data_IF_088824554538
#
_entry.id   IF_088824554538
#
_cell.length_a   1.000
_cell.length_b   1.000
_cell.length_c   1.000
_cell.angle_alpha   90.00
_cell.angle_beta   90.00
_cell.angle_gamma   90.00
#
_symmetry.space_group_name_H-M   'P 1'
#
loop_
_entity.id
_entity.type
_entity.pdbx_description
1 polymer ?
#
# COMPACT_ATOMS: atom_id res chain seq x y z
N UNK A 1 29.92 41.46 -37.23
CA UNK A 1 30.14 42.18 -36.58
C UNK A 1 29.48 42.55 -35.29
N UNK A 2 28.66 42.30 -34.32
CA UNK A 2 29.81 42.53 -32.76
C UNK A 2 29.22 41.51 -32.36
N UNK A 3 30.49 40.40 -31.76
CA UNK A 3 30.36 39.46 -30.21
C UNK A 3 30.34 40.70 -28.88
N UNK A 4 29.87 40.63 -27.70
CA UNK A 4 29.77 40.41 -26.23
C UNK A 4 28.96 39.14 -25.85
N UNK A 5 29.32 38.40 -25.27
CA UNK A 5 30.42 38.03 -23.89
C UNK A 5 29.85 38.53 -22.46
N UNK A 6 28.96 37.16 -22.28
CA UNK A 6 29.24 36.73 -20.87
C UNK A 6 28.78 37.40 -19.51
N UNK A 7 28.04 37.20 -18.61
CA UNK A 7 28.01 37.09 -17.15
C UNK A 7 27.58 36.63 -16.35
N UNK A 8 27.72 35.43 -15.85
CA UNK A 8 26.77 34.64 -15.04
C UNK A 8 27.20 35.26 -13.47
N UNK A 9 26.25 35.53 -12.64
CA UNK A 9 26.25 35.86 -11.08
C UNK A 9 25.90 34.83 -10.48
N UNK A 10 26.79 34.18 -9.67
CA UNK A 10 26.40 32.55 -8.81
C UNK A 10 26.56 33.41 -7.67
N UNK A 11 25.17 33.31 -7.00
CA UNK A 11 24.86 34.11 -5.41
C UNK A 11 25.25 33.07 -4.37
N UNK A 12 26.31 32.23 -4.14
CA UNK A 12 26.37 31.81 -2.30
C UNK A 12 26.11 32.63 -1.13
N UNK A 13 24.58 32.58 -0.81
CA UNK A 13 24.73 32.57 0.53
C UNK A 13 24.84 31.31 1.52
N UNK A 14 25.63 31.64 2.59
CA UNK A 14 25.96 30.69 3.64
C UNK A 14 26.66 31.21 4.20
N UNK A 15 26.02 32.17 5.49
CA UNK A 15 26.31 32.31 6.69
C UNK A 15 25.80 31.93 7.68
N UNK A 16 26.51 30.93 8.37
CA UNK A 16 25.87 30.98 9.71
C UNK A 16 27.32 30.54 10.50
N UNK A 17 26.84 31.89 11.33
CA UNK A 17 29.23 31.88 12.45
C UNK A 17 28.31 31.96 13.83
N UNK A 18 28.60 30.89 14.79
CA UNK A 18 29.29 30.96 15.95
C UNK A 18 29.73 30.00 16.82
N UNK A 19 30.93 29.83 16.73
CA UNK A 19 32.17 29.50 18.10
C UNK A 19 31.06 28.95 18.93
N UNK A 20 32.09 27.95 20.07
CA UNK A 20 33.62 28.11 20.10
C UNK A 20 33.55 26.68 20.90
N UNK A 21 35.38 25.95 20.58
CA UNK A 21 36.01 25.87 21.82
C UNK A 21 35.81 24.52 22.58
N UNK A 22 36.65 23.24 22.28
CA UNK A 22 36.92 22.49 23.63
C UNK A 22 37.49 21.15 23.20
N UNK A 23 38.88 21.47 23.19
CA UNK A 23 39.93 20.67 22.99
C UNK A 23 40.17 18.97 23.45
N UNK A 24 40.85 18.06 22.59
CA UNK A 24 41.23 16.95 22.67
C UNK A 24 41.63 16.07 23.61
N UNK A 25 40.90 14.85 24.05
CA UNK A 25 42.10 13.91 24.32
C UNK A 25 41.88 12.82 23.74
N UNK A 26 42.57 11.63 23.57
CA UNK A 26 42.84 10.64 23.30
C UNK A 26 44.11 9.71 23.83
N UNK A 27 43.56 8.01 24.60
CA UNK A 27 44.14 7.34 24.98
C UNK A 27 45.06 7.24 26.51
N UNK A 28 44.46 5.96 27.26
CA UNK A 28 44.91 5.33 28.02
C UNK A 28 45.76 5.35 29.26
N UNK A 29 45.67 4.81 30.69
CA UNK A 29 46.41 3.83 31.04
C UNK A 29 45.69 3.78 32.60
N UNK A 30 45.65 2.54 33.28
CA UNK A 30 45.56 1.97 34.52
C UNK A 30 45.76 2.27 35.60
N UNK A 31 44.42 1.85 36.88
CA UNK A 31 45.10 1.12 37.75
C UNK A 31 43.89 0.69 39.10
N UNK A 32 44.08 -0.70 39.66
CA UNK A 32 42.93 -1.25 40.27
C UNK A 32 42.26 -0.93 41.55
N UNK A 33 41.17 -1.77 41.39
CA UNK A 33 41.30 -2.19 42.93
C UNK A 33 39.65 -2.39 43.58
N UNK A 34 39.18 -3.66 43.31
CA UNK A 34 38.25 -4.40 44.29
C UNK A 34 36.81 -3.53 44.85
N UNK A 35 36.06 -4.69 44.59
CA UNK A 35 34.94 -5.20 45.03
C UNK A 35 33.42 -4.94 45.46
N UNK A 36 32.31 -5.34 45.24
CA UNK A 36 31.31 -5.96 45.82
C UNK A 36 29.99 -6.03 45.04
N UNK A 37 29.52 -7.00 45.13
CA UNK A 37 28.47 -8.24 44.18
C UNK A 37 27.08 -7.03 44.24
N UNK A 38 26.14 -7.09 43.45
CA UNK A 38 24.55 -7.51 43.73
C UNK A 38 24.11 -7.95 42.44
N UNK A 39 23.58 -9.35 42.14
CA UNK A 39 22.98 -9.97 41.20
C UNK A 39 21.50 -9.95 41.66
N UNK A 40 20.81 -9.86 40.36
CA UNK A 40 19.56 -10.70 39.91
C UNK A 40 19.07 -10.86 38.62
N UNK A 41 19.16 -12.09 37.89
CA UNK A 41 18.36 -12.47 36.76
C UNK A 41 16.97 -12.86 37.25
N UNK A 42 15.88 -12.25 36.50
CA UNK A 42 14.45 -12.90 36.03
C UNK A 42 14.09 -13.25 34.90
N UNK A 43 14.38 -14.46 35.32
CA UNK A 43 13.57 -15.72 33.91
C UNK A 43 12.62 -15.88 34.94
N UNK A 44 11.45 -15.65 34.19
CA UNK A 44 9.91 -16.55 34.91
C UNK A 44 9.68 -17.14 33.54
N UNK A 45 8.95 -18.42 33.76
CA UNK A 45 8.74 -19.33 32.83
C UNK A 45 7.39 -19.93 33.28
N UNK A 46 6.54 -19.77 32.48
CA UNK A 46 5.14 -21.05 32.05
C UNK A 46 4.76 -21.31 33.89
N UNK A 47 3.55 -20.96 33.95
CA UNK A 47 2.70 -22.10 34.89
C UNK A 47 1.54 -22.18 34.28
N UNK A 48 1.41 -23.84 34.10
CA UNK A 48 0.27 -24.44 33.74
C UNK A 48 -0.35 -24.87 35.35
N UNK A 49 -1.57 -24.39 34.88
CA UNK A 49 -2.28 -25.20 36.11
C UNK A 49 -3.24 -26.27 36.00
N UNK A 50 -3.10 -27.18 36.64
CA UNK A 50 -3.51 -28.55 36.93
C UNK A 50 -3.94 -27.99 38.51
N UNK A 51 -5.60 -28.29 38.59
CA UNK A 51 -5.86 -28.28 39.60
C UNK A 51 -6.72 -29.21 40.05
N UNK A 52 -6.03 -31.02 40.72
CA UNK A 52 -6.86 -31.79 41.70
C UNK A 52 -7.32 -31.34 42.52
N UNK A 53 -8.53 -31.22 43.10
CA UNK A 53 -9.45 -31.58 43.66
C UNK A 53 -10.22 -32.35 44.00
N UNK A 54 -10.19 -32.85 45.04
CA UNK A 54 -10.52 -34.21 45.39
C UNK A 54 -12.19 -34.30 46.01
N UNK A 55 -13.10 -35.52 45.71
CA UNK A 55 -14.40 -35.84 45.56
C UNK A 55 -15.15 -35.29 47.10
N UNK A 56 -16.37 -35.34 46.74
CA UNK A 56 -17.42 -35.46 47.94
C UNK A 56 -18.38 -35.37 47.12
N UNK A 57 -19.26 -36.55 47.25
CA UNK A 57 -20.35 -37.08 46.73
C UNK A 57 -21.89 -36.46 47.69
N UNK A 58 -22.34 -35.41 46.47
CA UNK A 58 -23.60 -35.25 47.39
C UNK A 58 -24.36 -35.94 45.34
N UNK A 59 -25.79 -36.17 45.47
CA UNK A 59 -26.23 -36.42 44.17
C UNK A 59 -26.71 -35.30 44.11
N UNK A 60 -27.09 -34.89 42.72
CA UNK A 60 -27.06 -33.89 41.92
C UNK A 60 -26.86 -34.46 40.75
N UNK A 61 -28.37 -34.52 39.69
CA UNK A 61 -28.51 -34.98 38.17
C UNK A 61 -28.48 -33.91 37.36
N UNK A 62 -26.97 -33.57 37.17
CA UNK A 62 -26.09 -32.40 36.38
C UNK A 62 -26.58 -33.19 35.22
N UNK A 63 -27.51 -32.40 34.65
CA UNK A 63 -27.37 -32.44 32.84
C UNK A 63 -26.70 -31.87 32.21
N UNK A 64 -25.56 -32.21 31.86
CA UNK A 64 -24.36 -31.41 30.81
C UNK A 64 -25.11 -31.79 29.30
N UNK A 65 -25.93 -30.18 29.40
CA UNK A 65 -25.51 -29.44 28.02
C UNK A 65 -24.40 -28.96 27.31
N UNK A 66 -23.74 -30.05 26.65
CA UNK A 66 -22.45 -29.69 25.71
C UNK A 66 -23.11 -28.65 25.23
N UNK A 67 -22.43 -27.42 25.49
CA UNK A 67 -22.60 -26.06 25.00
C UNK A 67 -21.59 -26.12 23.31
N UNK A 68 -22.10 -26.71 22.47
CA UNK A 68 -21.61 -26.92 21.24
C UNK A 68 -21.35 -25.06 21.29
N UNK A 69 -19.39 -24.30 21.30
CA UNK A 69 -19.46 -23.38 21.00
C UNK A 69 -19.16 -23.24 19.42
N UNK A 70 -20.23 -23.50 18.75
CA UNK A 70 -19.49 -23.27 17.29
C UNK A 70 -19.02 -22.55 17.16
N UNK A 71 -17.92 -22.15 17.48
CA UNK A 71 -16.83 -21.03 16.56
C UNK A 71 -17.24 -20.74 15.53
N UNK A 72 -18.15 -19.96 14.93
CA UNK A 72 -17.86 -19.09 13.64
C UNK A 72 -16.88 -19.07 12.82
N UNK A 73 -15.82 -19.68 12.44
CA UNK A 73 -15.32 -19.35 11.70
C UNK A 73 -15.08 -17.32 10.69
N UNK A 74 -14.78 -17.23 10.83
CA UNK A 74 -14.51 -15.50 10.31
C UNK A 74 -14.83 -15.64 8.73
N UNK A 75 -15.42 -15.29 8.10
CA UNK A 75 -15.54 -15.00 7.20
C UNK A 75 -14.60 -14.71 5.81
N UNK A 76 -13.65 -15.56 5.13
CA UNK A 76 -12.35 -15.29 4.41
C UNK A 76 -12.73 -14.12 3.58
N UNK A 77 -12.04 -13.01 3.72
CA UNK A 77 -12.01 -11.67 3.07
C UNK A 77 -10.77 -11.08 2.17
N UNK A 78 -11.22 -10.33 1.57
CA UNK A 78 -9.69 -9.19 0.90
C UNK A 78 -10.51 -8.23 0.64
N UNK A 79 -9.19 -6.89 0.80
CA UNK A 79 -9.64 -5.81 0.74
C UNK A 79 -8.85 -5.08 -0.36
N UNK A 80 -9.49 -4.39 -1.21
CA UNK A 80 -8.81 -4.04 -2.36
C UNK A 80 -9.04 -2.58 -2.86
N UNK A 81 -8.49 -1.60 -3.12
CA UNK A 81 -8.40 -0.27 -3.64
C UNK A 81 -7.53 0.00 -4.77
N UNK A 82 -8.33 1.27 -5.22
CA UNK A 82 -7.30 2.00 -6.62
C UNK A 82 -6.19 2.04 -5.98
N UNK A 83 -5.11 2.18 -6.86
CA UNK A 83 -3.50 2.45 -6.68
C UNK A 83 -3.35 3.41 -7.91
N UNK A 84 -3.09 4.63 -7.72
CA UNK A 84 -2.59 5.55 -8.65
C UNK A 84 -0.86 6.15 -8.70
N UNK A 85 0.07 5.87 -9.30
CA UNK A 85 1.39 5.82 -9.26
C UNK A 85 1.35 7.10 -10.22
N UNK A 86 1.98 8.03 -9.46
CA UNK A 86 2.50 8.94 -10.81
C UNK A 86 3.80 8.94 -10.89
N UNK A 87 4.08 9.63 -12.09
CA UNK A 87 5.78 9.82 -12.63
C UNK A 87 5.45 11.65 -13.24
N UNK A 88 5.28 12.25 -12.62
CA UNK A 88 5.38 13.68 -12.34
C UNK A 88 6.11 14.48 -12.32
N UNK A 89 7.14 14.50 -13.51
CA UNK A 89 8.34 15.63 -13.57
C UNK A 89 8.24 16.82 -12.95
N UNK A 90 6.88 17.48 -13.47
CA UNK A 90 6.57 19.19 -13.39
C UNK A 90 6.05 19.36 -11.74
N UNK A 91 5.46 18.31 -11.29
CA UNK A 91 5.48 18.30 -9.76
C UNK A 91 6.70 18.06 -8.84
N UNK A 92 7.59 17.18 -9.73
CA UNK A 92 8.33 16.35 -9.01
C UNK A 92 8.10 15.71 -8.14
N UNK A 93 6.61 14.72 -8.36
CA UNK A 93 6.27 13.61 -7.34
C UNK A 93 6.15 12.05 -8.43
N UNK A 94 7.04 11.43 -7.57
CA UNK A 94 7.00 10.19 -7.91
C UNK A 94 6.61 9.09 -7.09
N UNK A 95 5.39 8.96 -6.41
CA UNK A 95 4.37 8.30 -5.62
C UNK A 95 3.45 7.39 -5.78
N UNK A 96 2.76 6.72 -5.50
CA UNK A 96 1.71 6.40 -5.24
C UNK A 96 0.78 7.00 -4.24
N UNK A 97 -0.34 7.22 -4.54
CA UNK A 97 -2.06 7.91 -3.99
C UNK A 97 -2.44 6.52 -3.89
N UNK A 98 -3.81 6.37 -3.28
CA UNK A 98 -4.98 5.55 -2.89
C UNK A 98 -6.27 5.61 -2.98
N UNK A 99 -6.95 5.46 -3.15
CA UNK A 99 -8.40 5.79 -3.32
C UNK A 99 -8.93 5.60 -1.98
N UNK A 100 -9.72 6.46 -1.64
CA UNK A 100 -10.56 6.28 -0.03
C UNK A 100 -11.23 5.21 -0.21
N UNK A 101 -11.95 5.15 -1.31
CA UNK A 101 -12.68 4.26 -2.09
C UNK A 101 -12.40 2.58 -1.24
N UNK A 102 -13.03 1.43 -0.79
CA UNK A 102 -12.67 0.11 -0.65
C UNK A 102 -13.48 -0.69 -1.15
N UNK A 103 -12.99 -2.09 -1.50
CA UNK A 103 -14.12 -3.14 -1.44
C UNK A 103 -13.65 -4.43 -0.95
N UNK A 104 -14.30 -5.03 -0.08
CA UNK A 104 -14.22 -6.52 0.59
C UNK A 104 -14.86 -7.01 -0.11
N UNK A 105 -14.16 -7.99 -0.64
CA UNK A 105 -14.40 -9.26 -1.51
C UNK A 105 -14.05 -10.36 -0.87
N UNK A 106 -15.55 -11.20 -0.82
CA UNK A 106 -15.69 -12.32 -0.15
C UNK A 106 -15.91 -13.98 -1.17
N UNK A 107 -16.40 -13.04 -2.43
CA UNK A 107 -17.28 -14.29 -3.64
C UNK A 107 -16.45 -13.80 -5.03
N UNK A 108 -17.04 -14.43 -5.56
CA UNK A 108 -16.66 -14.31 -7.13
C UNK A 108 -18.29 -13.12 -7.58
N UNK A 109 -17.62 -11.85 -8.16
CA UNK A 109 -18.52 -10.93 -8.38
C UNK A 109 -18.50 -9.59 -9.19
N UNK A 110 -19.13 -9.16 -9.18
CA UNK A 110 -18.30 -8.19 -10.00
C UNK A 110 -18.56 -6.32 -9.01
N UNK A 111 -17.30 -6.04 -8.97
CA UNK A 111 -17.06 -5.23 -7.69
C UNK A 111 -16.97 -3.71 -8.91
N UNK A 112 -16.28 -2.32 -8.08
CA UNK A 112 -16.33 -0.89 -8.36
C UNK A 112 -15.35 -0.60 -7.25
N UNK A 113 -14.58 0.69 -7.94
CA UNK A 113 -13.96 1.15 -7.16
C UNK A 113 -13.10 2.73 -7.50
N UNK A 114 -13.25 3.42 -6.80
CA UNK A 114 -12.94 4.88 -7.33
C UNK A 114 -12.16 5.63 -7.02
N UNK A 115 -11.35 6.43 -7.96
CA UNK A 115 -10.61 7.70 -7.30
C UNK A 115 -10.93 8.76 -7.26
N UNK A 116 -11.01 9.50 -6.36
CA UNK A 116 -11.42 10.97 -7.06
C UNK A 116 -9.93 12.20 -6.36
N UNK A 117 -9.45 12.79 -7.10
CA UNK A 117 -8.46 13.74 -7.15
C UNK A 117 -8.85 14.78 -5.75
N UNK A 118 -9.96 15.28 -5.68
CA UNK A 118 -10.57 16.21 -4.64
C UNK A 118 -10.61 15.24 -2.99
N UNK A 119 -10.73 14.69 -3.23
CA UNK A 119 -11.05 13.21 -1.41
C UNK A 119 -9.29 12.86 -1.49
N UNK A 120 -8.81 11.87 -2.90
CA UNK A 120 -7.45 10.77 -2.30
C UNK A 120 -6.35 11.95 -2.61
N UNK A 121 -5.98 12.55 -2.94
CA UNK A 121 -4.85 12.68 -3.49
C UNK A 121 -4.06 13.62 -2.01
N UNK A 122 -3.25 13.07 -1.23
CA UNK A 122 -2.49 13.41 0.07
C UNK A 122 -2.36 15.15 -0.37
N UNK A 123 -1.99 15.17 1.18
CA UNK A 123 -1.27 16.54 1.46
C UNK A 123 0.23 17.19 0.52
N UNK A 124 0.98 15.77 0.52
CA UNK A 124 2.16 15.73 0.02
C UNK A 124 1.71 16.04 -1.57
N UNK A 125 0.75 15.13 -1.89
CA UNK A 125 0.83 15.15 -3.36
C UNK A 125 0.19 16.68 -3.99
N UNK A 126 -0.72 17.08 -2.89
CA UNK A 126 -1.36 18.65 -3.50
C UNK A 126 -0.20 19.66 -2.97
N UNK A 127 0.91 19.18 -2.25
CA UNK A 127 1.70 20.59 -2.30
C UNK A 127 2.73 20.41 -3.07
N UNK A 128 3.03 19.43 -3.69
CA UNK A 128 3.83 18.66 -4.65
C UNK A 128 3.66 19.77 -6.20
N UNK A 129 2.55 19.66 -6.24
CA UNK A 129 1.52 20.50 -8.02
C UNK A 129 0.21 19.60 -8.64
N UNK A 130 0.41 18.19 -7.87
CA UNK A 130 -0.09 17.29 -8.59
C UNK A 130 -1.81 17.94 -8.50
N UNK A 131 -2.74 17.80 -9.28
CA UNK A 131 -4.08 18.27 -9.15
C UNK A 131 -5.20 17.40 -9.99
N UNK A 132 -4.30 16.40 -10.81
CA UNK A 132 -5.48 15.41 -12.16
C UNK A 132 -4.55 14.38 -11.88
N UNK A 133 -5.34 13.31 -12.77
CA UNK A 133 -4.77 11.98 -12.52
C UNK A 133 -4.25 12.02 -14.39
N UNK A 134 -3.13 13.16 -14.54
CA UNK A 134 -1.67 13.17 -15.45
C UNK A 134 -0.23 12.63 -15.12
N UNK A 135 0.35 12.37 -15.98
CA UNK A 135 1.88 11.81 -15.79
C UNK A 135 1.79 11.03 -14.85
N UNK A 136 0.83 9.65 -15.17
CA UNK A 136 0.77 8.53 -14.74
C UNK A 136 1.76 7.44 -15.16
N UNK A 137 1.91 6.83 -14.38
CA UNK A 137 2.86 5.50 -14.77
C UNK A 137 1.98 4.35 -14.56
N UNK A 138 0.92 3.95 -13.66
CA UNK A 138 0.01 3.26 -13.92
C UNK A 138 -1.43 3.67 -12.73
N UNK A 139 -2.30 2.85 -13.03
CA UNK A 139 -3.62 2.71 -12.38
C UNK A 139 -4.00 1.06 -11.90
N UNK A 140 -4.06 0.99 -10.79
CA UNK A 140 -3.76 -0.72 -10.93
C UNK A 140 -5.21 -0.99 -9.39
N UNK A 141 -5.60 -1.86 -9.35
CA UNK A 141 -6.16 -2.43 -8.29
C UNK A 141 -5.29 -3.38 -6.95
N UNK A 142 -5.20 -3.22 -5.91
CA UNK A 142 -4.03 -3.77 -5.26
C UNK A 142 -4.33 -4.28 -3.87
N UNK A 143 -4.28 -5.05 -3.27
CA UNK A 143 -4.37 -5.79 -1.40
C UNK A 143 -4.06 -4.48 -0.53
N UNK A 144 -5.09 -3.89 0.26
CA UNK A 144 -4.62 -2.90 1.03
C UNK A 144 -3.72 -3.50 2.33
N UNK A 145 -3.78 -4.77 2.66
CA UNK A 145 -3.16 -5.71 4.08
C UNK A 145 -1.67 -6.10 3.23
N UNK A 146 -1.38 -5.65 1.82
CA UNK A 146 -0.05 -6.15 1.70
C UNK A 146 0.61 -4.40 1.38
N UNK A 147 -0.14 -3.64 1.02
CA UNK A 147 0.16 -2.70 0.92
C UNK A 147 0.44 -1.76 2.16
N UNK A 148 -0.31 -1.92 3.07
CA UNK A 148 0.60 -1.69 4.89
C UNK A 148 1.38 -2.15 5.40
N UNK A 149 1.76 -3.46 4.28
CA UNK A 149 2.84 -4.37 4.94
C UNK A 149 2.62 -5.34 6.36
N UNK A 150 1.28 -5.08 6.74
CA UNK A 150 0.39 -5.71 7.59
C UNK A 150 0.80 -7.47 7.04
N UNK A 151 0.78 -7.72 6.11
CA UNK A 151 0.83 -9.12 5.42
C UNK A 151 1.63 -9.19 3.96
N UNK A 152 2.57 -10.30 4.02
CA UNK A 152 3.53 -10.37 3.08
C UNK A 152 3.02 -10.90 1.65
N UNK A 153 2.01 -11.30 1.68
CA UNK A 153 1.12 -12.06 0.34
C UNK A 153 -0.48 -11.98 0.69
N UNK A 154 -1.16 -11.83 -0.82
CA UNK A 154 -2.97 -12.02 -0.72
C UNK A 154 -2.94 -13.19 0.23
N UNK A 155 -4.30 -13.13 0.81
CA UNK A 155 -4.94 -14.22 1.03
C UNK A 155 -5.62 -15.39 0.78
N UNK A 156 -5.03 -15.45 -0.80
CA UNK A 156 -6.06 -16.11 -2.03
C UNK A 156 -4.61 -17.31 -2.29
N UNK A 157 -5.52 -18.44 -2.88
CA UNK A 157 -4.57 -19.40 -3.34
C UNK A 157 -4.93 -19.08 -4.93
N UNK A 158 -6.15 -18.65 -5.80
CA UNK A 158 -6.29 -18.50 -7.19
C UNK A 158 -7.32 -16.86 -6.82
N UNK A 159 -7.52 -16.06 -8.33
CA UNK A 159 -7.91 -15.34 -8.32
C UNK A 159 -8.20 -14.83 -9.65
N UNK A 160 -8.86 -14.98 -10.80
CA UNK A 160 -8.97 -14.07 -11.49
C UNK A 160 -10.14 -12.86 -12.08
N UNK A 161 -9.39 -12.01 -13.23
CA UNK A 161 -10.14 -10.56 -13.08
C UNK A 161 -10.54 -10.60 -14.51
N UNK A 162 -11.54 -9.84 -14.93
CA UNK A 162 -11.57 -8.62 -16.17
C UNK A 162 -11.39 -7.53 -15.49
N UNK A 163 -11.47 -6.59 -16.61
CA UNK A 163 -12.21 -5.11 -16.79
C UNK A 163 -13.60 -5.14 -17.30
N UNK A 164 -14.56 -4.64 -16.75
CA UNK A 164 -15.93 -4.70 -17.14
C UNK A 164 -16.11 -3.22 -17.75
N UNK A 165 -15.50 -2.26 -17.08
CA UNK A 165 -15.48 -0.96 -17.41
C UNK A 165 -15.06 -0.10 -16.81
N UNK A 166 -13.99 1.40 -17.42
CA UNK A 166 -13.54 2.27 -17.07
C UNK A 166 -14.30 3.37 -17.59
N UNK A 167 -14.56 4.65 -16.25
CA UNK A 167 -14.53 5.83 -16.42
C UNK A 167 -13.75 6.80 -15.94
N UNK A 168 -13.47 7.83 -16.83
CA UNK A 168 -13.20 9.19 -16.46
C UNK A 168 -13.72 10.44 -16.21
N UNK A 169 -14.40 10.91 -15.50
CA UNK A 169 -15.04 11.90 -15.51
C UNK A 169 -16.19 11.64 -15.92
N UNK A 170 -17.21 10.71 -15.99
CA UNK A 170 -18.29 10.17 -16.82
C UNK A 170 -18.06 9.84 -18.35
N UNK A 171 -16.91 10.26 -18.93
CA UNK A 171 -16.57 9.33 -20.31
C UNK A 171 -16.35 7.92 -19.81
N UNK A 172 -16.90 7.21 -20.37
CA UNK A 172 -16.36 5.83 -20.59
C UNK A 172 -14.88 5.63 -21.96
N UNK A 173 -13.95 5.07 -21.48
CA UNK A 173 -13.16 4.45 -21.82
C UNK A 173 -13.35 3.00 -22.67
N UNK A 174 -12.80 2.58 -23.98
CA UNK A 174 -12.89 1.54 -24.72
C UNK A 174 -11.84 0.53 -24.16
N UNK A 175 -12.24 -0.59 -23.50
CA UNK A 175 -11.80 -1.53 -23.04
C UNK A 175 -11.04 -2.57 -24.13
N UNK A 176 -10.03 -2.66 -23.92
CA UNK A 176 -9.13 -3.37 -25.02
C UNK A 176 -8.96 -5.00 -25.16
N UNK A 177 -8.94 -5.39 -24.01
CA UNK A 177 -8.96 -6.70 -23.64
C UNK A 177 -9.89 -6.84 -22.27
N UNK A 178 -10.85 -8.05 -22.67
CA UNK A 178 -12.14 -8.11 -21.87
C UNK A 178 -12.05 -9.80 -20.95
N UNK A 179 -10.70 -10.33 -21.64
CA UNK A 179 -10.79 -11.81 -20.99
C UNK A 179 -10.20 -11.94 -19.56
N UNK A 180 -10.45 -12.96 -19.41
CA UNK A 180 -9.66 -13.52 -17.55
C UNK A 180 -8.61 -13.61 -17.72
N UNK A 181 -8.02 -12.66 -16.57
CA UNK A 181 -6.49 -12.85 -16.39
C UNK A 181 -6.29 -13.16 -14.90
N UNK A 182 -4.90 -13.77 -14.08
CA UNK A 182 -4.81 -13.82 -12.86
C UNK A 182 -4.64 -12.62 -12.32
N UNK A 183 -5.09 -12.56 -11.37
CA UNK A 183 -5.08 -11.20 -10.71
C UNK A 183 -3.72 -11.36 -9.14
N UNK A 184 -3.29 -12.25 -9.20
CA UNK A 184 -2.25 -12.82 -8.45
C UNK A 184 -0.49 -12.77 -9.06
N UNK A 185 -0.03 -12.07 -8.56
CA UNK A 185 1.45 -12.02 -9.24
C UNK A 185 1.95 -13.17 -8.36
N UNK A 186 3.34 -13.47 -9.42
CA UNK A 186 4.07 -14.93 -9.32
C UNK A 186 4.53 -15.08 -7.60
N UNK A 187 4.72 -13.64 -6.95
CA UNK A 187 4.69 -13.78 -5.93
C UNK A 187 3.58 -13.63 -4.65
N UNK A 188 2.38 -14.03 -5.07
CA UNK A 188 0.82 -14.61 -4.43
C UNK A 188 0.89 -13.02 -3.86
N UNK A 189 0.65 -11.94 -4.51
CA UNK A 189 0.13 -11.12 -3.72
C UNK A 189 -0.98 -10.78 -5.51
N UNK A 190 -2.36 -9.77 -4.46
CA UNK A 190 -2.97 -9.24 -5.88
C UNK A 190 -2.45 -7.98 -5.91
N UNK A 191 -2.39 -8.05 -7.23
CA UNK A 191 -2.26 -6.59 -7.87
C UNK A 191 -1.83 -6.77 -9.16
N UNK A 192 -3.02 -6.03 -9.73
CA UNK A 192 -3.75 -6.16 -11.40
C UNK A 192 -2.55 -6.04 -12.43
N UNK A 193 -1.67 -4.67 -12.01
CA UNK A 193 -0.89 -3.95 -12.79
C UNK A 193 -1.48 -3.46 -13.89
N UNK A 194 -2.63 -2.94 -13.78
CA UNK A 194 -3.08 -2.46 -15.00
C UNK A 194 -5.28 -1.98 -14.28
N UNK A 195 -5.78 -1.52 -14.52
CA UNK A 195 -6.01 -1.47 -16.38
C UNK A 195 -5.27 -0.30 -16.79
N UNK A 196 -4.53 0.55 -16.66
CA UNK A 196 -3.61 1.29 -17.11
C UNK A 196 -2.49 1.29 -16.53
N UNK A 197 -1.56 1.52 -17.54
CA UNK A 197 0.57 0.91 -17.38
C UNK A 197 0.85 1.29 -18.77
N UNK A 198 2.03 2.25 -18.08
CA UNK A 198 2.78 2.93 -19.33
C UNK A 198 4.04 1.72 -19.36
N UNK A 199 4.37 0.07 -19.09
CA UNK A 199 5.08 -0.41 -18.99
C UNK A 199 4.96 -2.08 -19.65
N UNK A 200 3.86 -2.36 -19.08
CA UNK A 200 3.16 -3.59 -20.16
C UNK A 200 1.55 -3.23 -20.60
N UNK A 201 1.73 -1.75 -21.01
CA UNK A 201 0.70 -1.60 -21.99
C UNK A 201 -0.73 -1.49 -20.36
N UNK A 202 -1.85 -0.77 -21.56
CA UNK A 202 -3.38 -0.43 -20.94
C UNK A 202 -4.30 -1.47 -21.52
N UNK A 203 -5.50 -1.58 -20.39
CA UNK A 203 -6.48 -2.15 -21.26
C UNK A 203 -7.45 -1.55 -21.25
N UNK A 204 -6.91 -0.27 -21.14
CA UNK A 204 -8.15 0.31 -22.26
C UNK A 204 -7.32 1.36 -23.32
N UNK A 205 -7.81 1.87 -24.17
CA UNK A 205 -7.69 2.95 -25.23
C UNK A 205 -7.63 4.35 -24.50
N UNK A 206 -7.64 5.47 -25.26
CA UNK A 206 -7.63 6.85 -24.80
C UNK A 206 -6.69 7.35 -24.00
N UNK A 207 -5.23 6.81 -23.63
CA UNK A 207 -3.69 7.12 -23.02
C UNK A 207 -3.20 7.41 -24.01
N UNK A 208 -2.29 8.12 -24.06
CA UNK A 208 -1.19 8.69 -24.94
C UNK A 208 0.36 8.74 -23.75
N UNK A 209 1.47 8.33 -24.83
CA UNK A 209 2.69 8.72 -24.02
C UNK A 209 3.26 10.20 -24.10
N UNK A 210 3.35 10.50 -22.57
CA UNK A 210 4.15 11.61 -21.87
C UNK A 210 5.33 11.90 -22.13
N UNK A 211 5.64 10.92 -21.81
CA UNK A 211 7.45 10.55 -21.74
C UNK A 211 7.66 8.98 -21.17
N UNK A 212 8.91 8.80 -20.74
CA UNK A 212 9.10 7.63 -20.25
C UNK A 212 8.55 6.87 -19.11
N UNK A 213 7.83 6.11 -19.77
CA UNK A 213 7.30 5.27 -18.93
C UNK A 213 5.82 6.38 -17.93
N UNK A 214 5.67 7.06 -18.64
CA UNK A 214 4.22 8.27 -18.28
C UNK A 214 3.50 8.19 -19.33
N UNK A 215 2.01 8.37 -18.55
CA UNK A 215 0.63 8.56 -19.99
C UNK A 215 0.36 8.75 -19.31
N UNK A 216 -0.46 9.72 -20.17
CA UNK A 216 -1.45 11.06 -19.88
C UNK A 216 -2.59 10.36 -20.31
N UNK A 217 -4.01 11.77 -20.55
CA UNK A 217 -5.40 10.65 -21.01
C UNK A 217 -5.26 11.65 -21.88
N UNK A 218 -5.24 11.37 -23.42
CA UNK A 218 -5.59 12.21 -24.58
C UNK A 218 -6.67 12.63 -24.85
N UNK A 219 -7.36 13.11 -24.74
CA UNK A 219 -8.88 13.74 -24.61
C UNK A 219 -9.31 14.63 -23.79
N UNK A 220 -8.78 14.65 -22.37
CA UNK A 220 -9.25 15.10 -21.10
C UNK A 220 -7.52 16.03 -20.62
N UNK A 221 -7.99 17.00 -20.69
CA UNK A 221 -6.21 17.57 -20.40
C UNK A 221 -6.74 17.76 -18.53
N UNK A 222 -7.45 17.49 -18.41
CA UNK A 222 -7.47 17.79 -16.40
C UNK A 222 -8.46 16.96 -15.77
N UNK A 223 -8.27 15.51 -16.05
CA UNK A 223 -9.08 14.09 -15.56
C UNK A 223 -8.55 14.07 -13.95
N UNK A 224 -10.29 14.12 -13.20
CA UNK A 224 -9.94 14.57 -12.12
C UNK A 224 -10.36 13.03 -10.87
N UNK A 225 -11.11 12.39 -11.66
CA UNK A 225 -11.87 11.09 -11.23
C UNK A 225 -12.35 9.96 -12.25
N UNK A 226 -11.64 8.94 -11.07
CA UNK A 226 -11.57 7.41 -12.25
C UNK A 226 -12.47 6.53 -11.51
N UNK A 227 -13.40 5.52 -12.39
CA UNK A 227 -14.04 4.80 -11.31
C UNK A 227 -13.90 3.21 -12.43
N UNK A 228 -13.41 2.34 -11.80
CA UNK A 228 -13.43 1.00 -12.45
C UNK A 228 -13.98 -0.11 -12.12
N UNK A 229 -15.19 -1.05 -13.23
CA UNK A 229 -15.69 -1.93 -12.89
C UNK A 229 -14.79 -2.91 -13.59
N UNK A 230 -14.76 -3.79 -12.53
CA UNK A 230 -14.05 -5.63 -12.70
C UNK A 230 -14.89 -6.37 -12.21
N UNK A 231 -15.16 -7.71 -12.75
CA UNK A 231 -15.46 -9.32 -12.24
C UNK A 231 -14.19 -9.49 -11.81
N UNK A 232 -14.27 -10.28 -10.38
CA UNK A 232 -13.37 -11.36 -9.87
C UNK A 232 -14.42 -12.72 -10.35
N UNK A 233 -13.49 -13.50 -10.97
CA UNK A 233 -13.70 -15.06 -10.56
C UNK A 233 -12.75 -16.21 -10.56
N UNK A 234 -13.11 -17.21 -10.10
CA UNK A 234 -12.02 -18.41 -9.59
C UNK A 234 -11.42 -17.79 -8.73
N UNK A 235 -12.39 -17.40 -7.72
CA UNK A 235 -11.98 -16.72 -5.97
C UNK A 235 -11.31 -17.76 -5.02
N UNK A 236 -10.58 -18.51 -5.00
CA UNK A 236 -10.30 -19.51 -3.61
C UNK A 236 -9.29 -18.74 -2.50
N UNK A 237 -9.62 -18.51 -1.02
CA UNK A 237 -8.78 -18.06 -0.27
C UNK A 237 -8.21 -19.14 0.46
N UNK A 238 -7.07 -18.97 1.27
CA UNK A 238 -6.28 -19.72 1.59
C UNK A 238 -5.91 -20.74 2.74
#
# INVERSE_FOLDING_TARGET
>A
MKKKILGIVLALGLMCSFTACGSSNDAATATTAATTVATTAATEAVAEATTEATTTTTEATTTTTEATTTTTEAAAEIKLRLNVLYNDSDSNYYSTEVSADEVTVTENGQYELTFDCATDLTDNAKTAGVRNLQHLTAIFVYDQAVRDGSEAASPLKTADIRWDKVVVDGVELAVTNSDFKSALKSNGIFDTNDPINSWDGSAVEGMVEAGEHVLDFADNENPQKITVTFTIDNLEFK
#
